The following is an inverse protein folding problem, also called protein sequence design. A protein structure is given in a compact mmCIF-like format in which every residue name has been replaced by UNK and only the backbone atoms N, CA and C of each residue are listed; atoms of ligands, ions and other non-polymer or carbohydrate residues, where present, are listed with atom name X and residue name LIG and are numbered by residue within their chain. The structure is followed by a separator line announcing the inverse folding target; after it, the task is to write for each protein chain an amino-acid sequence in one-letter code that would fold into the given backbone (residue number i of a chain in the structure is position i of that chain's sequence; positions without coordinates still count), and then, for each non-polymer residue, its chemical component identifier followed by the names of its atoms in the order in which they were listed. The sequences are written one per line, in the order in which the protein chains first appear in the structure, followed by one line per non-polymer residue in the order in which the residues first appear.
data_IF_221872436395
#
_entry.id   IF_221872436395
#
_cell.length_a   1.000
_cell.length_b   1.000
_cell.length_c   1.000
_cell.angle_alpha   90.00
_cell.angle_beta   90.00
_cell.angle_gamma   90.00
#
_symmetry.space_group_name_H-M   'P 1'
#
loop_
_entity.id
_entity.type
_entity.pdbx_description
1 polymer ?
#
# COMPACT_ATOMS: atom_id res chain seq x y z
N UNK A 1 -13.01 43.54 26.43
CA UNK A 1 -13.74 42.50 26.19
C UNK A 1 -12.66 41.48 25.70
N UNK A 2 -12.11 40.46 25.61
CA UNK A 2 -10.89 39.90 25.68
C UNK A 2 -11.68 38.40 24.36
N UNK A 3 -11.28 38.87 23.11
CA UNK A 3 -11.93 37.19 21.89
C UNK A 3 -10.63 35.97 21.93
N UNK A 4 -11.19 35.43 22.79
CA UNK A 4 -10.67 34.02 22.29
C UNK A 4 -10.70 33.48 20.57
N UNK A 5 -9.63 33.17 20.42
CA UNK A 5 -9.09 32.46 19.39
C UNK A 5 -9.54 31.11 19.75
N UNK A 6 -10.54 30.50 18.44
CA UNK A 6 -10.67 28.90 18.10
C UNK A 6 -10.28 28.53 17.68
N UNK A 7 -9.27 27.76 18.56
CA UNK A 7 -7.77 26.95 17.89
C UNK A 7 -8.43 25.53 17.94
N UNK A 8 -8.61 24.86 16.83
CA UNK A 8 -9.00 23.43 16.60
C UNK A 8 -7.79 22.89 16.20
N UNK A 9 -7.35 22.30 17.80
CA UNK A 9 -6.54 21.25 18.16
C UNK A 9 -6.84 19.90 17.20
N UNK A 10 -6.68 19.99 15.86
CA UNK A 10 -6.98 18.47 15.14
C UNK A 10 -5.75 17.41 15.95
N UNK A 11 -5.80 16.67 16.44
CA UNK A 11 -5.02 15.53 17.33
C UNK A 11 -5.50 14.63 16.18
N UNK A 12 -4.32 14.74 15.11
CA UNK A 12 -3.52 13.02 14.59
C UNK A 12 -2.59 12.47 14.94
N UNK A 13 -3.00 11.62 16.54
CA UNK A 13 -2.37 10.52 16.63
C UNK A 13 -3.29 8.86 16.56
N UNK A 14 -3.01 8.95 14.99
CA UNK A 14 -3.06 7.01 15.78
C UNK A 14 -1.90 6.37 15.35
N UNK A 15 -1.51 6.26 16.32
CA UNK A 15 -0.53 4.98 16.32
C UNK A 15 -1.23 3.93 16.78
N UNK A 16 -2.03 3.08 15.63
CA UNK A 16 -1.93 1.81 15.78
C UNK A 16 -0.77 0.85 15.09
N UNK A 17 -0.29 0.26 15.59
CA UNK A 17 0.82 -0.58 15.85
C UNK A 17 0.12 -1.39 14.34
N UNK A 18 1.16 -1.09 13.08
CA UNK A 18 0.53 -2.03 12.57
C UNK A 18 1.19 -3.25 11.84
N UNK A 19 1.07 -4.25 13.41
CA UNK A 19 1.52 -5.62 13.32
C UNK A 19 0.53 -6.55 13.04
N UNK A 20 -0.98 -6.47 12.94
CA UNK A 20 -2.08 -7.41 12.72
C UNK A 20 -2.09 -7.43 10.89
N UNK A 21 -1.33 -6.33 10.39
CA UNK A 21 -1.93 -6.44 8.68
C UNK A 21 -1.26 -7.08 7.94
N UNK A 22 -0.09 -7.66 8.21
CA UNK A 22 1.10 -8.13 7.04
C UNK A 22 0.30 -10.02 6.41
N UNK A 23 -0.41 -10.33 7.98
CA UNK A 23 -0.49 -11.56 7.47
C UNK A 23 -2.46 -11.95 7.18
N UNK A 24 -2.83 -11.12 7.60
CA UNK A 24 -4.64 -10.64 6.91
C UNK A 24 -4.49 -10.25 5.68
N UNK A 25 -4.16 -9.26 5.19
CA UNK A 25 -3.67 -8.64 3.88
C UNK A 25 -3.16 -9.79 3.26
N UNK A 26 -2.91 -10.65 3.10
CA UNK A 26 -1.55 -11.36 2.16
C UNK A 26 -2.84 -12.25 1.66
N UNK A 27 -3.65 -12.90 2.75
CA UNK A 27 -4.83 -14.07 2.19
C UNK A 27 -5.75 -13.92 0.83
N UNK A 28 -6.08 -12.59 0.80
CA UNK A 28 -7.01 -11.88 -0.84
C UNK A 28 -6.04 -12.02 -1.32
N UNK A 29 -4.57 -11.43 -1.36
CA UNK A 29 -3.85 -10.67 -2.42
C UNK A 29 -3.37 -11.90 -2.83
N UNK A 30 -3.22 -13.53 -1.85
CA UNK A 30 -2.43 -14.36 -2.35
C UNK A 30 -2.57 -14.85 -3.55
N UNK A 31 -4.61 -15.30 -3.78
CA UNK A 31 -5.40 -15.61 -4.23
C UNK A 31 -5.48 -15.34 -5.99
N UNK A 32 -4.93 -13.80 -6.50
CA UNK A 32 -5.16 -13.16 -7.56
C UNK A 32 -3.40 -13.63 -8.09
N UNK A 33 -1.95 -14.16 -7.39
CA UNK A 33 -1.10 -14.42 -7.98
C UNK A 33 -1.02 -15.83 -7.91
N UNK A 34 -1.68 -16.50 -7.24
CA UNK A 34 -2.22 -17.95 -7.41
C UNK A 34 -2.53 -18.31 -9.01
N UNK A 35 -3.42 -17.28 -9.37
CA UNK A 35 -4.43 -17.87 -10.37
C UNK A 35 -3.94 -17.33 -11.88
N UNK A 36 -3.20 -16.24 -11.74
CA UNK A 36 -2.04 -15.68 -12.70
C UNK A 36 -1.10 -16.56 -13.41
N UNK A 37 -0.91 -17.32 -14.09
CA UNK A 37 -0.18 -17.71 -14.96
C UNK A 37 1.38 -16.62 -15.29
N UNK A 38 2.24 -16.88 -14.12
CA UNK A 38 3.40 -16.27 -13.95
C UNK A 38 3.47 -14.51 -14.40
N UNK A 39 2.83 -14.25 -13.06
CA UNK A 39 3.23 -12.48 -12.88
C UNK A 39 4.34 -12.17 -12.99
N UNK A 40 5.14 -11.10 -13.40
CA UNK A 40 5.90 -10.81 -13.68
C UNK A 40 6.75 -9.95 -12.05
N UNK A 41 5.86 -10.40 -10.95
CA UNK A 41 5.92 -10.02 -10.02
C UNK A 41 5.24 -10.62 -9.14
N UNK A 42 6.47 -11.63 -8.13
CA UNK A 42 5.55 -12.62 -7.19
C UNK A 42 5.03 -11.52 -5.82
N UNK A 43 4.28 -12.60 -5.66
CA UNK A 43 3.32 -12.49 -4.16
C UNK A 43 4.02 -11.63 -2.85
N UNK A 44 5.46 -12.18 -2.73
CA UNK A 44 6.56 -11.89 -1.52
C UNK A 44 6.82 -10.68 -1.83
N UNK A 45 7.13 -10.29 -2.98
CA UNK A 45 7.67 -9.08 -3.62
C UNK A 45 6.69 -7.61 -3.63
N UNK A 46 5.19 -8.26 -3.89
CA UNK A 46 4.32 -7.42 -3.95
C UNK A 46 4.19 -6.86 -2.21
N UNK A 47 4.44 -7.67 -1.58
CA UNK A 47 3.92 -7.82 -0.08
C UNK A 47 4.97 -6.73 0.57
N UNK A 48 6.32 -6.89 -0.09
CA UNK A 48 7.32 -6.24 0.65
C UNK A 48 7.34 -4.59 0.15
N UNK A 49 6.90 -4.37 -1.01
CA UNK A 49 6.41 -3.23 -1.64
C UNK A 49 5.46 -2.57 -0.83
N UNK A 50 4.40 -2.75 -0.56
CA UNK A 50 3.34 -2.75 -0.14
C UNK A 50 3.89 -2.32 1.42
N UNK A 51 4.09 -3.26 2.47
CA UNK A 51 4.87 -2.78 3.75
C UNK A 51 5.92 -1.57 3.44
N UNK A 52 6.83 -1.93 2.44
CA UNK A 52 7.98 -0.22 2.57
C UNK A 52 7.34 1.02 1.87
N UNK A 53 6.36 0.99 1.11
CA UNK A 53 6.29 2.20 0.56
C UNK A 53 5.52 3.09 1.57
N UNK A 54 5.16 2.83 2.90
CA UNK A 54 4.46 3.43 4.33
C UNK A 54 5.86 4.12 4.67
N UNK A 55 7.04 3.99 4.51
CA UNK A 55 8.23 4.45 5.07
C UNK A 55 8.40 5.65 4.23
N UNK A 56 8.50 6.73 4.81
CA UNK A 56 8.16 8.43 3.93
C UNK A 56 9.93 8.74 3.57
N UNK A 57 10.73 8.09 3.71
CA UNK A 57 12.33 7.95 3.94
C UNK A 57 12.67 7.13 2.21
N UNK A 58 12.33 6.34 1.68
CA UNK A 58 11.84 5.66 0.61
C UNK A 58 11.49 5.79 -0.67
N UNK A 59 12.00 6.19 -1.64
CA UNK A 59 11.92 6.61 -2.74
C UNK A 59 10.92 5.42 -3.65
N UNK A 60 9.99 5.28 -4.42
CA UNK A 60 9.19 4.08 -5.00
C UNK A 60 9.68 4.02 -6.07
N UNK A 61 10.50 4.79 -6.95
CA UNK A 61 11.54 4.14 -8.13
C UNK A 61 12.76 3.15 -7.36
N UNK A 62 13.49 4.05 -6.17
CA UNK A 62 14.56 2.69 -5.56
C UNK A 62 13.91 1.45 -4.66
N UNK A 63 13.16 1.91 -4.94
CA UNK A 63 12.45 0.17 -3.87
C UNK A 63 11.92 -0.57 -4.93
N UNK A 64 11.18 -0.12 -6.31
CA UNK A 64 11.44 -1.16 -7.11
C UNK A 64 12.24 -1.55 -7.87
N UNK A 65 13.70 -0.46 -8.18
CA UNK A 65 14.54 -0.98 -7.96
C UNK A 65 15.64 -1.96 -7.77
N UNK A 66 15.71 -2.32 -6.53
CA UNK A 66 15.79 -3.28 -4.68
C UNK A 66 15.30 -4.84 -5.29
N UNK A 67 14.41 -4.19 -5.72
CA UNK A 67 13.09 -5.89 -6.26
C UNK A 67 13.16 -6.42 -7.22
N UNK A 68 13.89 -5.37 -8.11
CA UNK A 68 14.20 -5.30 -9.76
C UNK A 68 12.99 -6.00 -10.42
N UNK A 69 11.68 -5.07 -10.00
CA UNK A 69 10.84 -4.93 -10.80
C UNK A 69 10.17 -3.52 -11.63
N UNK A 70 9.77 -4.01 -12.77
CA UNK A 70 9.34 -2.26 -13.68
C UNK A 70 8.18 -1.80 -12.72
N UNK A 71 8.16 -0.32 -12.90
CA UNK A 71 7.32 0.00 -12.63
C UNK A 71 5.60 -0.32 -13.56
N UNK A 72 5.47 -0.63 -13.99
CA UNK A 72 4.38 -0.57 -15.59
C UNK A 72 3.90 -2.26 -14.55
N UNK A 73 4.45 -3.38 -14.61
CA UNK A 73 3.70 -4.39 -14.08
C UNK A 73 3.31 -4.28 -12.53
N UNK A 74 3.96 -3.54 -11.83
CA UNK A 74 3.45 -2.99 -10.35
C UNK A 74 2.23 -2.47 -10.37
N UNK A 75 2.16 -1.07 -11.23
CA UNK A 75 0.84 -0.78 -12.02
C UNK A 75 -0.35 -1.53 -12.40
N UNK A 76 0.00 -2.26 -13.46
CA UNK A 76 -1.09 -3.44 -14.13
C UNK A 76 -1.48 -4.61 -12.49
N UNK A 77 -1.13 -4.84 -11.40
CA UNK A 77 -1.43 -5.93 -10.96
C UNK A 77 -1.92 -4.90 -9.42
N UNK A 78 -2.02 -3.72 -9.24
CA UNK A 78 -2.96 -3.14 -8.71
C UNK A 78 -4.09 -2.55 -9.06
N UNK A 79 -4.01 -2.62 -10.41
CA UNK A 79 -5.61 -2.05 -10.72
C UNK A 79 -6.18 -3.76 -11.13
N UNK A 80 -5.49 -4.62 -11.20
CA UNK A 80 -6.20 -5.81 -11.07
C UNK A 80 -7.12 -6.47 -9.75
N UNK A 81 -5.91 -5.88 -8.51
CA UNK A 81 -5.95 -6.32 -7.34
C UNK A 81 -7.17 -5.54 -6.80
N UNK A 82 -7.75 -4.08 -6.78
CA UNK A 82 -7.99 -3.01 -6.54
C UNK A 82 -9.35 -3.75 -6.58
N UNK A 83 -10.09 -4.68 -7.38
CA UNK A 83 -11.66 -4.70 -7.72
C UNK A 83 -11.78 -6.01 -6.81
N UNK A 84 -10.48 -6.76 -6.88
CA UNK A 84 -10.66 -8.07 -5.74
C UNK A 84 -10.41 -8.58 -4.01
N UNK A 85 -9.95 -7.24 -4.04
CA UNK A 85 -10.11 -6.52 -2.54
C UNK A 85 -11.58 -6.25 -1.67
N UNK A 86 -11.65 -7.03 -0.98
CA UNK A 86 -13.14 -6.65 0.21
C UNK A 86 -12.76 -5.77 1.02
N UNK A 87 -11.62 -5.72 2.16
CA UNK A 87 -10.95 -4.79 2.79
C UNK A 87 -11.07 -3.38 2.44
N UNK A 88 -11.32 -2.67 2.95
CA UNK A 88 -11.50 -1.12 3.39
C UNK A 88 -9.77 -1.14 3.61
N UNK A 89 -9.38 -1.27 4.53
CA UNK A 89 -7.58 -0.93 4.59
C UNK A 89 -6.73 -0.82 3.95
N UNK A 90 -7.21 -2.15 3.53
CA UNK A 90 -6.27 -2.80 1.76
C UNK A 90 -6.52 -1.73 0.85
N UNK A 91 -7.57 -1.40 0.64
CA UNK A 91 -8.29 -0.54 -0.99
C UNK A 91 -7.45 0.62 -0.36
N UNK A 92 -7.18 1.47 0.56
CA UNK A 92 -7.14 2.59 1.38
C UNK A 92 -5.69 2.24 0.79
N UNK A 93 -4.43 1.33 1.39
CA UNK A 93 -2.96 1.22 1.24
C UNK A 93 -3.24 1.29 -0.46
N UNK A 94 -3.18 0.46 -1.28
CA UNK A 94 -3.40 0.43 -2.52
C UNK A 94 -3.87 1.79 -3.65
N UNK A 95 -5.32 2.54 -2.98
CA UNK A 95 -4.91 3.99 -3.55
C UNK A 95 -3.68 4.73 -3.42
N UNK A 96 -3.20 4.83 -2.23
CA UNK A 96 -1.80 5.87 -1.83
C UNK A 96 -0.97 5.15 -2.64
N UNK A 97 -0.69 3.93 -2.55
CA UNK A 97 0.50 3.43 -3.48
C UNK A 97 0.14 3.74 -5.05
N UNK A 98 -0.74 3.30 -5.54
CA UNK A 98 -1.20 4.13 -7.40
C UNK A 98 -0.98 5.51 -7.30
N UNK A 99 -1.51 6.39 -5.91
CA UNK A 99 -0.89 7.61 -6.23
C UNK A 99 0.42 8.17 -6.23
N UNK A 100 1.19 7.19 -5.74
CA UNK A 100 2.97 7.48 -5.79
C UNK A 100 3.24 7.37 -6.95
N UNK A 101 2.36 6.34 -7.68
CA UNK A 101 3.06 5.82 -9.22
C UNK A 101 2.84 6.72 -10.01
N UNK A 102 1.48 8.15 -10.03
CA UNK A 102 1.44 8.76 -11.29
C UNK A 102 1.61 10.10 -10.37
#
# INVERSE_FOLDING_TARGET
TIKKVKIWAHSNSLQKADKATSEELAKPIQKCFTSSNNPLITHLQFVYILDKFTNKSLNIHSLTEEVNISLTPLMNIIVQIRPLVNDRSLKSRLTKLSNLLF
#
